data_IF_041502617135
#
_entry.id   IF_041502617135
#
_cell.length_a   1.000
_cell.length_b   1.000
_cell.length_c   1.000
_cell.angle_alpha   90.00
_cell.angle_beta   90.00
_cell.angle_gamma   90.00
#
_symmetry.space_group_name_H-M   'P 1'
#
loop_
_entity.id
_entity.type
_entity.pdbx_description
1 polymer ?
#
# COMPACT_ATOMS: atom_id res chain seq x y z
N UNK A 1 -25.08 -16.60 -1.52
CA UNK A 1 -24.56 -16.20 -0.03
C UNK A 1 -23.13 -17.47 -0.36
N UNK A 2 -21.87 -16.60 -0.13
CA UNK A 2 -21.09 -16.92 -0.91
C UNK A 2 -19.57 -15.69 -1.01
N UNK A 3 -19.67 -14.85 0.01
CA UNK A 3 -18.51 -14.60 -0.02
C UNK A 3 -16.95 -14.89 0.74
N UNK A 4 -15.93 -15.23 -0.78
CA UNK A 4 -14.90 -15.96 -0.16
C UNK A 4 -14.22 -14.75 0.59
N UNK A 5 -14.39 -14.90 1.84
CA UNK A 5 -13.09 -14.75 2.53
C UNK A 5 -11.77 -15.04 1.97
N UNK A 6 -10.81 -14.75 0.80
CA UNK A 6 -9.57 -14.62 0.51
C UNK A 6 -9.09 -13.55 1.56
N UNK A 7 -8.19 -13.92 2.35
CA UNK A 7 -8.01 -13.69 3.61
C UNK A 7 -6.09 -13.32 2.83
N UNK A 8 -6.25 -12.80 2.12
CA UNK A 8 -5.19 -11.62 1.77
C UNK A 8 -5.17 -10.05 2.63
N UNK A 9 -4.31 -9.98 3.56
CA UNK A 9 -4.54 -8.89 4.72
C UNK A 9 -4.46 -8.22 4.14
N UNK A 10 -5.64 -7.49 4.07
CA UNK A 10 -5.40 -5.81 3.64
C UNK A 10 -5.45 -5.68 5.26
N UNK A 11 -4.74 -4.74 5.44
CA UNK A 11 -4.43 -3.80 6.45
C UNK A 11 -4.82 -2.51 6.60
N UNK A 12 -5.34 -1.54 7.77
CA UNK A 12 -5.09 -0.07 7.70
C UNK A 12 -4.04 0.73 8.28
N UNK A 13 -3.47 1.17 7.57
CA UNK A 13 -2.26 2.14 8.32
C UNK A 13 -2.77 3.82 8.54
N UNK A 14 -2.33 4.44 9.22
CA UNK A 14 -2.40 5.65 9.39
C UNK A 14 -0.92 6.03 8.93
N UNK A 15 -1.06 7.34 8.14
CA UNK A 15 0.28 8.10 7.42
C UNK A 15 -0.75 9.69 7.01
N UNK A 16 0.69 10.88 7.60
CA UNK A 16 -0.28 12.02 6.90
C UNK A 16 0.39 12.12 5.64
N UNK A 17 -0.67 12.35 5.27
CA UNK A 17 -0.93 13.02 3.54
C UNK A 17 -1.28 14.58 3.39
N UNK A 18 -0.31 15.22 2.85
CA UNK A 18 -0.55 16.54 2.83
C UNK A 18 -0.86 17.32 4.05
N UNK A 19 0.10 17.00 5.48
CA UNK A 19 -0.12 17.85 6.30
C UNK A 19 -1.48 17.09 7.00
N UNK A 20 -2.40 16.02 6.81
CA UNK A 20 -3.32 15.45 7.36
C UNK A 20 -3.42 14.04 7.37
N UNK A 21 -3.48 13.45 8.40
CA UNK A 21 -3.68 11.72 9.18
C UNK A 21 -4.81 11.37 8.28
N UNK A 22 -4.17 10.45 7.60
CA UNK A 22 -5.45 9.75 6.34
C UNK A 22 -4.93 8.39 6.89
N UNK A 23 -6.21 7.66 6.95
CA UNK A 23 -6.22 5.96 6.85
C UNK A 23 -6.36 5.89 5.87
N UNK A 24 -5.29 4.97 4.83
CA UNK A 24 -5.29 4.14 4.12
C UNK A 24 -5.42 2.56 3.88
N UNK A 25 -6.53 2.20 3.61
CA UNK A 25 -6.18 0.44 3.36
C UNK A 25 -5.24 0.10 2.35
N UNK A 26 -4.19 -0.76 2.76
CA UNK A 26 -2.97 -1.55 2.63
C UNK A 26 -3.81 -2.89 1.78
N UNK A 27 -3.66 -3.42 0.61
CA UNK A 27 -3.72 -4.46 0.01
C UNK A 27 -2.63 -5.14 -0.47
N UNK A 28 -1.63 -6.16 0.18
CA UNK A 28 -0.36 -6.73 -0.77
C UNK A 28 -1.36 -7.62 -1.86
N UNK A 29 -0.71 -7.37 -3.23
CA UNK A 29 -1.41 -8.29 -4.34
C UNK A 29 0.22 -9.01 -5.32
N UNK A 30 -0.31 -9.94 -5.93
CA UNK A 30 0.93 -10.63 -6.34
C UNK A 30 0.63 -10.60 -8.10
N UNK A 31 1.83 -10.08 -8.19
CA UNK A 31 1.19 -10.12 -10.35
C UNK A 31 1.68 -11.45 -10.44
N UNK A 32 1.42 -11.63 -11.44
CA UNK A 32 1.08 -12.74 -12.35
C UNK A 32 2.86 -13.29 -12.53
N UNK A 33 3.63 -12.19 -12.82
CA UNK A 33 4.98 -12.49 -12.62
C UNK A 33 5.97 -12.94 -11.44
N UNK A 34 5.43 -12.95 -9.97
CA UNK A 34 5.57 -13.15 -9.00
C UNK A 34 6.17 -12.03 -8.16
N UNK A 35 5.42 -10.97 -8.75
CA UNK A 35 6.08 -9.54 -7.96
C UNK A 35 5.49 -8.81 -7.36
N UNK A 36 5.57 -9.09 -5.56
CA UNK A 36 4.59 -8.28 -4.73
C UNK A 36 4.29 -6.78 -4.78
N UNK A 37 3.37 -6.16 -4.95
CA UNK A 37 2.79 -5.10 -5.06
C UNK A 37 1.93 -4.76 -4.06
N UNK A 38 1.74 -3.67 -3.56
CA UNK A 38 0.74 -3.19 -2.33
C UNK A 38 -0.12 -1.72 -2.59
N UNK A 39 -1.03 -2.46 -2.95
CA UNK A 39 -2.42 -1.34 -3.53
C UNK A 39 -2.86 -0.51 -1.80
N UNK A 40 -2.80 0.99 -2.71
CA UNK A 40 -3.37 1.54 -1.19
C UNK A 40 -4.89 2.25 -1.28
N UNK A 41 -5.94 2.28 -0.76
CA UNK A 41 -6.91 2.41 -1.01
C UNK A 41 -7.39 2.98 0.06
N UNK A 42 -7.75 4.71 -0.39
CA UNK A 42 -8.17 5.57 0.73
C UNK A 42 -9.93 5.47 0.40
N UNK A 43 -10.82 5.58 1.41
CA UNK A 43 -11.80 5.34 1.11
C UNK A 43 -12.75 4.58 0.12
N UNK A 44 -12.21 3.54 -0.03
CA UNK A 44 -12.45 2.53 -1.44
C UNK A 44 -11.94 3.04 -2.55
N UNK A 45 -11.33 4.21 -2.55
CA UNK A 45 -10.85 5.02 -4.17
C UNK A 45 -9.48 4.20 -3.59
N UNK A 46 -8.67 3.75 -4.97
CA UNK A 46 -7.09 3.23 -5.30
C UNK A 46 -6.85 4.89 -5.59
N UNK A 47 -5.60 5.27 -4.35
CA UNK A 47 -4.92 6.09 -5.05
C UNK A 47 -3.23 5.81 -5.43
N UNK A 48 -3.21 4.69 -4.87
CA UNK A 48 -1.64 4.98 -5.32
C UNK A 48 -1.28 3.33 -5.01
N UNK A 49 -0.11 3.14 -6.02
CA UNK A 49 0.56 1.72 -6.13
C UNK A 49 1.67 1.55 -5.72
N UNK A 50 2.49 0.95 -4.46
CA UNK A 50 3.48 0.85 -4.12
C UNK A 50 4.11 -0.76 -4.27
N UNK A 51 5.65 -0.76 -4.60
CA UNK A 51 6.48 -2.20 -4.35
C UNK A 51 7.22 -2.05 -3.62
N UNK A 52 8.03 -2.74 -2.89
CA UNK A 52 9.35 -2.72 -2.23
C UNK A 52 10.28 -3.99 -3.68
N UNK A 53 11.39 -2.48 -3.59
CA UNK A 53 12.40 -2.76 -4.80
C UNK A 53 13.33 -4.44 -3.95
N UNK A 54 14.44 -4.66 -4.66
CA UNK A 54 15.74 -5.89 -4.09
C UNK A 54 16.65 -4.43 -3.34
N UNK A 55 16.34 -4.11 -3.33
CA UNK A 55 17.40 -2.82 -2.06
C UNK A 55 16.46 -2.53 -1.15
N UNK A 56 15.36 -2.78 -0.82
CA UNK A 56 14.34 -1.98 0.42
C UNK A 56 13.87 -1.09 0.15
N UNK A 57 14.05 -0.24 -0.83
CA UNK A 57 13.54 0.61 -1.21
C UNK A 57 12.37 0.72 -1.58
N UNK A 58 11.19 1.75 -1.52
CA UNK A 58 9.72 1.92 -1.47
C UNK A 58 9.72 2.48 -3.06
N UNK A 59 9.32 2.00 -4.15
CA UNK A 59 8.41 2.84 -5.25
C UNK A 59 7.48 2.82 -5.74
N UNK A 60 7.02 3.96 -6.17
CA UNK A 60 5.59 4.46 -6.48
C UNK A 60 5.67 3.79 -8.03
N UNK A 61 5.11 2.87 -8.11
CA UNK A 61 4.36 2.00 -9.45
C UNK A 61 3.45 2.76 -9.97
N UNK A 62 1.69 3.54 -9.38
CA UNK A 62 0.99 4.34 -10.01
C UNK A 62 0.49 5.17 -8.78
N UNK A 63 0.02 6.24 -9.46
CA UNK A 63 -0.33 7.67 -8.61
C UNK A 63 0.40 8.59 -8.45
N UNK A 64 0.37 9.53 -7.60
CA UNK A 64 0.63 10.87 -8.16
C UNK A 64 1.26 11.36 -6.34
N UNK A 65 1.83 10.41 -5.76
CA UNK A 65 2.23 10.72 -4.22
C UNK A 65 3.78 10.92 -4.02
N UNK A 66 4.14 12.15 -3.10
CA UNK A 66 5.35 12.44 -3.30
C UNK A 66 6.30 11.32 -2.84
N UNK A 67 7.55 11.40 -2.86
CA UNK A 67 8.48 10.07 -2.67
C UNK A 67 8.28 9.67 -1.15
N UNK A 68 8.75 11.16 -0.01
CA UNK A 68 8.13 11.03 1.31
C UNK A 68 7.24 10.21 1.76
N UNK A 69 6.17 10.55 1.19
CA UNK A 69 4.31 9.75 1.19
C UNK A 69 5.10 8.13 1.27
N UNK A 70 5.30 8.14 -0.65
CA UNK A 70 6.04 6.75 -0.57
C UNK A 70 6.53 5.84 0.50
N UNK A 71 7.70 6.66 0.63
CA UNK A 71 8.66 6.23 2.34
C UNK A 71 7.66 5.79 3.23
N UNK A 72 6.77 6.67 3.43
CA UNK A 72 6.01 6.70 4.76
C UNK A 72 5.26 5.71 4.87
N UNK A 73 4.73 5.48 3.91
CA UNK A 73 3.42 4.05 3.53
C UNK A 73 4.14 2.93 3.53
N UNK A 74 5.96 2.91 3.08
CA UNK A 74 6.29 1.35 2.56
C UNK A 74 7.00 1.33 4.31
N UNK A 75 7.45 2.25 5.00
CA UNK A 75 7.66 1.97 6.60
C UNK A 75 6.36 1.28 7.38
N UNK A 76 5.18 2.01 7.06
CA UNK A 76 4.44 1.93 8.04
C UNK A 76 3.53 0.30 7.50
N UNK A 77 3.96 0.24 6.57
CA UNK A 77 3.87 -1.84 5.97
C UNK A 77 4.67 -2.30 6.17
N UNK A 78 5.98 -2.16 6.68
CA UNK A 78 7.03 -3.31 6.51
C UNK A 78 6.67 -2.86 8.25
N UNK A 79 6.59 -1.80 9.43
CA UNK A 79 6.32 -2.39 10.55
C UNK A 79 5.16 -3.09 11.26
N UNK A 80 4.45 -2.92 9.88
CA UNK A 80 2.71 -4.25 10.74
C UNK A 80 2.80 -5.98 10.05
N UNK A 81 3.85 -5.61 9.26
CA UNK A 81 4.62 -6.92 8.54
C UNK A 81 4.78 -8.12 9.51
#
# INVERSE_FOLDING_TARGET
MGEKESYQRSFKITINLNGKDQTIQVSPEETTDGVEYFKCNLEGKNITQIRREEDGTWEQIWGELDNKTVEEIGEAITATL
#
